data_IF_702259021573
#
_entry.id   IF_702259021573
#
_cell.length_a   1.000
_cell.length_b   1.000
_cell.length_c   1.000
_cell.angle_alpha   90.00
_cell.angle_beta   90.00
_cell.angle_gamma   90.00
#
_symmetry.space_group_name_H-M   'P 1'
#
loop_
_entity.id
_entity.type
_entity.pdbx_description
1 polymer ?
#
# COMPACT_ATOMS: atom_id res chain seq x y z
N UNK A 1 -5.14 -13.28 -8.34
CA UNK A 1 -4.06 -12.26 -8.99
C UNK A 1 -4.37 -12.62 -10.42
N UNK A 2 -3.76 -11.60 -11.56
CA UNK A 2 -3.41 -12.20 -12.99
C UNK A 2 -2.92 -13.55 -13.50
N UNK A 3 -3.14 -14.45 -14.29
CA UNK A 3 -2.32 -14.79 -15.06
C UNK A 3 -0.59 -14.65 -15.08
N UNK A 4 -0.02 -15.33 -14.67
CA UNK A 4 1.64 -15.30 -14.41
C UNK A 4 2.10 -14.95 -15.68
N UNK A 5 1.88 -15.37 -16.88
CA UNK A 5 2.25 -14.37 -18.20
C UNK A 5 2.47 -13.26 -18.40
N UNK A 6 0.70 -12.88 -18.09
CA UNK A 6 0.11 -11.53 -18.16
C UNK A 6 1.16 -10.76 -17.22
N UNK A 7 0.98 -11.06 -15.77
CA UNK A 7 1.77 -10.11 -14.63
C UNK A 7 3.10 -9.74 -15.64
N UNK A 8 4.06 -11.10 -15.86
CA UNK A 8 5.38 -11.05 -16.48
C UNK A 8 5.71 -9.73 -17.06
N UNK A 9 4.92 -9.87 -18.61
CA UNK A 9 4.83 -9.38 -19.62
C UNK A 9 4.58 -7.54 -19.43
N UNK A 10 3.71 -7.54 -18.40
CA UNK A 10 3.37 -6.61 -17.82
C UNK A 10 4.53 -5.30 -17.04
N UNK A 11 4.66 -6.91 -16.22
CA UNK A 11 5.91 -5.65 -14.87
C UNK A 11 7.29 -5.76 -16.15
N UNK A 12 7.58 -6.24 -16.44
CA UNK A 12 8.69 -6.37 -18.12
C UNK A 12 8.57 -5.24 -18.49
N UNK A 13 7.42 -4.70 -19.07
CA UNK A 13 6.99 -3.45 -19.51
C UNK A 13 6.95 -2.52 -19.25
N UNK A 14 6.61 -2.70 -17.76
CA UNK A 14 6.58 -1.07 -17.14
C UNK A 14 8.18 -1.05 -16.77
N UNK A 15 9.02 -1.88 -16.55
CA UNK A 15 10.55 -1.70 -16.06
C UNK A 15 11.24 -1.19 -17.23
N UNK A 16 10.90 -1.45 -18.24
CA UNK A 16 11.39 -1.03 -19.53
C UNK A 16 11.04 0.36 -19.72
N UNK A 17 10.13 0.92 -19.48
CA UNK A 17 9.13 2.16 -20.04
C UNK A 17 10.04 2.78 -18.43
N UNK A 18 10.46 2.67 -17.41
CA UNK A 18 10.25 3.45 -15.96
C UNK A 18 12.08 2.89 -14.94
N UNK A 19 12.06 2.13 -15.36
CA UNK A 19 13.21 1.63 -14.94
C UNK A 19 13.04 0.27 -13.83
N UNK A 20 12.36 0.61 -13.11
CA UNK A 20 11.41 0.04 -11.71
C UNK A 20 9.85 -0.31 -11.85
N UNK A 21 9.61 -1.51 -11.26
CA UNK A 21 8.22 -1.71 -10.85
C UNK A 21 7.66 -2.09 -9.55
N UNK A 22 6.52 -1.82 -9.48
CA UNK A 22 5.64 -2.35 -7.83
C UNK A 22 4.28 -2.94 -7.85
N UNK A 23 4.08 -3.76 -7.38
CA UNK A 23 2.55 -4.73 -7.31
C UNK A 23 2.27 -4.31 -6.13
N UNK A 24 0.51 -4.80 -5.54
CA UNK A 24 0.13 -4.46 -4.36
C UNK A 24 -0.79 -5.99 -4.35
N UNK A 25 -0.63 -6.75 -3.48
CA UNK A 25 -1.09 -7.69 -3.49
C UNK A 25 -1.45 -7.75 -1.64
N UNK A 26 -2.68 -8.56 -1.85
CA UNK A 26 -3.35 -9.48 -0.43
C UNK A 26 -1.95 -10.63 0.46
N UNK A 27 -1.36 -11.07 -1.19
CA UNK A 27 -0.60 -11.90 -0.67
C UNK A 27 -0.76 -13.57 -0.55
N UNK A 28 -2.22 -13.98 -0.82
CA UNK A 28 -2.76 -15.05 -0.64
C UNK A 28 -2.21 -16.29 -1.76
N UNK A 29 -2.47 -15.51 -3.43
CA UNK A 29 -1.71 -16.35 -4.31
C UNK A 29 -0.76 -16.49 -5.08
N UNK A 30 0.45 -15.55 -3.94
CA UNK A 30 2.09 -15.45 -3.68
C UNK A 30 2.38 -16.90 -3.95
N UNK A 31 3.30 -17.15 -4.84
CA UNK A 31 3.83 -18.53 -4.63
C UNK A 31 5.49 -18.49 -5.17
N UNK A 32 6.39 -19.03 -5.25
CA UNK A 32 7.75 -19.47 -5.79
C UNK A 32 7.64 -18.88 -7.17
N UNK A 33 6.68 -19.26 -7.93
CA UNK A 33 6.75 -18.50 -9.57
C UNK A 33 6.35 -17.29 -9.68
N UNK A 34 6.00 -16.56 -8.65
CA UNK A 34 5.51 -15.15 -8.65
C UNK A 34 6.52 -14.31 -8.12
N UNK A 35 7.63 -14.97 -7.04
CA UNK A 35 8.63 -14.56 -6.77
C UNK A 35 9.88 -14.49 -7.82
N UNK A 36 10.06 -15.27 -8.44
CA UNK A 36 11.51 -15.34 -9.85
C UNK A 36 10.76 -14.70 -10.90
N UNK A 37 9.26 -13.78 -11.14
CA UNK A 37 8.94 -13.34 -11.96
C UNK A 37 9.24 -11.80 -11.32
N UNK A 38 8.88 -11.45 -10.06
CA UNK A 38 9.77 -9.89 -9.32
C UNK A 38 11.11 -9.79 -9.55
N UNK A 39 11.87 -10.99 -9.17
CA UNK A 39 12.73 -10.72 -8.75
C UNK A 39 13.82 -10.39 -10.90
N UNK A 40 13.25 -11.21 -11.29
CA UNK A 40 13.39 -11.12 -12.64
C UNK A 40 13.35 -9.42 -13.28
N UNK A 41 11.82 -9.05 -12.80
CA UNK A 41 11.22 -7.62 -13.24
C UNK A 41 11.81 -5.98 -12.42
N UNK A 42 13.11 -6.57 -11.20
CA UNK A 42 12.99 -6.00 -10.43
C UNK A 42 11.59 -4.86 -9.19
N UNK A 43 10.70 -5.63 -9.25
CA UNK A 43 9.30 -5.57 -8.75
C UNK A 43 9.43 -5.40 -7.21
N UNK A 44 9.07 -4.48 -6.51
CA UNK A 44 8.75 -4.39 -4.87
C UNK A 44 7.38 -4.36 -4.75
N UNK A 45 7.51 -5.24 -3.99
CA UNK A 45 5.76 -5.67 -3.51
C UNK A 45 5.39 -5.30 -2.34
N UNK A 46 4.10 -4.81 -1.88
CA UNK A 46 3.40 -4.26 -0.94
C UNK A 46 2.49 -5.58 -0.61
N UNK A 47 2.17 -5.06 0.65
CA UNK A 47 1.54 -6.85 1.03
C UNK A 47 0.50 -6.33 1.96
N UNK A 48 -0.62 -5.82 1.67
CA UNK A 48 -1.70 -5.69 2.56
C UNK A 48 -1.87 -6.73 3.60
N UNK A 49 -1.34 -6.09 5.07
CA UNK A 49 -1.59 -6.90 6.54
C UNK A 49 -1.04 -6.25 7.18
N UNK A 50 -2.60 -6.62 8.45
CA UNK A 50 -2.79 -5.16 9.49
C UNK A 50 -1.86 -5.68 10.83
N UNK A 51 -1.25 -6.71 10.72
CA UNK A 51 -0.40 -7.22 12.25
C UNK A 51 -0.66 -8.86 12.41
N UNK A 52 0.11 -9.32 13.37
CA UNK A 52 0.02 -10.49 14.28
C UNK A 52 -1.29 -10.89 14.62
N UNK A 53 -1.62 -12.30 14.50
CA UNK A 53 -2.79 -12.81 15.15
C UNK A 53 -4.34 -12.10 14.82
N UNK A 54 -4.76 -11.74 16.09
CA UNK A 54 -5.88 -10.93 16.16
C UNK A 54 -6.41 -9.56 15.41
N UNK A 55 -4.52 -8.99 15.23
CA UNK A 55 -4.96 -7.92 14.39
C UNK A 55 -5.37 -7.58 13.04
N UNK A 56 -4.91 -8.67 12.35
CA UNK A 56 -5.82 -8.93 11.55
C UNK A 56 -7.47 -9.75 10.83
N UNK A 57 -7.76 -9.58 11.97
CA UNK A 57 -8.82 -10.11 12.15
C UNK A 57 -9.84 -9.65 11.32
N UNK A 58 -9.98 -8.23 11.13
CA UNK A 58 -11.03 -7.23 9.84
C UNK A 58 -10.63 -7.63 8.13
N UNK A 59 -9.51 -8.70 7.96
CA UNK A 59 -9.07 -8.92 6.89
C UNK A 59 -8.95 -10.33 7.05
N UNK A 60 -8.59 -11.11 7.33
CA UNK A 60 -8.52 -12.66 7.45
C UNK A 60 -8.57 -13.23 8.90
N UNK A 61 -8.38 -14.56 8.87
CA UNK A 61 -8.20 -15.40 10.52
C UNK A 61 -6.93 -15.27 10.59
N UNK A 62 -6.52 -15.96 12.43
CA UNK A 62 -4.77 -16.03 12.18
C UNK A 62 -4.04 -16.97 11.93
N UNK A 63 -4.46 -17.79 11.44
CA UNK A 63 -3.71 -18.74 10.45
C UNK A 63 -3.35 -18.20 9.12
N UNK A 64 -4.37 -17.61 8.07
CA UNK A 64 -3.89 -16.70 7.25
C UNK A 64 -3.13 -16.09 7.70
N UNK A 65 -3.31 -15.20 8.42
CA UNK A 65 -2.33 -13.68 8.85
C UNK A 65 -0.97 -14.55 9.04
N UNK A 66 -0.74 -15.54 9.60
CA UNK A 66 0.54 -16.28 10.08
C UNK A 66 0.94 -17.29 8.47
N UNK A 67 0.54 -17.42 7.63
CA UNK A 67 0.59 -17.94 6.29
C UNK A 67 1.45 -17.03 5.80
N UNK A 68 0.25 -15.81 5.46
CA UNK A 68 1.03 -14.39 4.87
C UNK A 68 2.45 -14.23 5.31
N UNK A 69 2.29 -13.75 6.89
CA UNK A 69 3.48 -13.31 7.11
C UNK A 69 4.64 -14.15 6.50
N UNK A 70 4.69 -15.58 6.47
CA UNK A 70 5.99 -16.75 6.47
C UNK A 70 6.05 -15.60 4.89
N UNK A 71 5.00 -15.23 4.12
CA UNK A 71 5.61 -15.36 2.82
C UNK A 71 6.02 -14.03 2.20
N UNK A 72 5.54 -13.03 3.67
CA UNK A 72 6.31 -11.92 3.46
C UNK A 72 7.88 -11.94 4.00
N UNK A 73 8.42 -12.70 5.26
CA UNK A 73 9.38 -13.31 5.78
C UNK A 73 10.91 -13.39 4.20
N UNK A 74 10.16 -14.47 3.56
CA UNK A 74 10.20 -15.26 2.32
C UNK A 74 10.87 -14.22 1.13
N UNK A 75 9.76 -13.09 1.14
CA UNK A 75 10.19 -12.07 -0.08
C UNK A 75 11.37 -11.12 0.80
N UNK A 76 11.53 -11.24 1.73
CA UNK A 76 12.88 -9.95 2.57
C UNK A 76 13.65 -11.38 2.14
N UNK A 77 13.79 -12.30 2.68
CA UNK A 77 14.90 -12.99 2.23
C UNK A 77 15.37 -13.57 1.07
N UNK A 78 14.22 -13.15 0.13
CA UNK A 78 14.91 -13.40 -1.62
C UNK A 78 15.42 -12.11 -2.66
N UNK A 79 15.42 -10.96 -1.14
CA UNK A 79 16.16 -9.63 -1.50
C UNK A 79 15.20 -8.72 -1.90
N UNK A 80 13.93 -9.03 -1.96
CA UNK A 80 12.99 -8.85 -2.75
C UNK A 80 12.43 -7.00 -1.64
N UNK A 81 12.45 -5.97 -2.42
CA UNK A 81 11.91 -4.65 -1.79
C UNK A 81 10.23 -5.00 -1.22
N UNK A 82 10.18 -5.24 -0.23
CA UNK A 82 8.86 -5.20 0.57
C UNK A 82 8.55 -4.10 1.27
N UNK A 83 7.38 -4.05 1.45
CA UNK A 83 6.21 -2.83 2.51
C UNK A 83 4.89 -3.26 2.61
N UNK A 84 4.72 -2.56 3.54
CA UNK A 84 3.06 -2.98 4.12
C UNK A 84 2.20 -2.26 4.04
N UNK A 85 0.92 -2.43 4.03
CA UNK A 85 -0.24 -1.60 4.19
C UNK A 85 -1.22 -2.35 4.85
N UNK A 86 -1.55 -1.54 5.99
CA UNK A 86 -1.57 -1.72 7.53
C UNK A 86 -2.90 -0.98 7.14
N UNK A 87 -4.51 -1.16 7.49
CA UNK A 87 -5.60 -0.97 7.75
C UNK A 87 -5.67 -0.59 9.00
N UNK A 88 -6.19 0.81 9.43
CA UNK A 88 -6.09 0.80 10.84
C UNK A 88 -7.77 0.98 11.48
N UNK A 89 -8.03 -0.05 12.20
CA UNK A 89 -8.93 -0.74 12.44
C UNK A 89 -9.66 -1.16 13.95
N UNK A 90 -10.96 -1.35 14.25
CA UNK A 90 -11.22 -1.61 15.64
C UNK A 90 -10.26 -3.02 16.02
N UNK A 91 -10.36 -4.08 14.97
CA UNK A 91 -8.92 -5.12 15.29
C UNK A 91 -7.76 -4.71 15.95
N UNK A 92 -7.48 -3.77 15.11
CA UNK A 92 -5.91 -3.18 15.38
C UNK A 92 -5.81 -2.20 15.94
N UNK A 93 -6.35 -0.88 16.41
CA UNK A 93 -6.51 0.06 17.01
C UNK A 93 -7.95 0.39 18.29
N UNK A 94 -8.48 -0.53 18.38
CA UNK A 94 -9.92 -0.31 18.81
C UNK A 94 -9.93 -0.40 20.15
N UNK A 95 -8.53 -0.46 20.80
CA UNK A 95 -8.25 -0.82 22.43
C UNK A 95 -6.85 -0.48 22.51
N UNK A 96 -6.10 0.53 23.66
CA UNK A 96 -5.38 0.33 23.84
C UNK A 96 -4.07 -0.80 23.80
N UNK A 97 -4.78 -1.64 24.14
CA UNK A 97 -3.58 -3.12 24.01
C UNK A 97 -3.79 -3.33 23.05
N UNK A 98 -4.87 -3.61 21.82
CA UNK A 98 -4.93 -3.55 20.47
C UNK A 98 -3.24 -2.49 19.70
N UNK A 99 -3.50 -1.18 20.41
CA UNK A 99 -2.79 -0.19 20.09
C UNK A 99 -1.50 -0.35 19.82
N UNK A 100 -1.11 -0.95 21.24
CA UNK A 100 0.29 -1.01 22.22
C UNK A 100 0.38 -2.53 21.07
N UNK A 101 0.23 -3.37 20.75
CA UNK A 101 0.34 -4.36 20.00
C UNK A 101 0.19 -4.08 18.35
N UNK A 102 0.19 -3.35 17.94
CA UNK A 102 0.09 -2.96 16.39
C UNK A 102 1.39 -1.71 16.52
N UNK A 103 1.62 -0.86 17.07
CA UNK A 103 2.83 -0.86 17.31
C UNK A 103 4.46 -1.54 17.46
N UNK A 104 4.32 -2.72 18.62
CA UNK A 104 5.32 -3.38 18.72
C UNK A 104 5.32 -4.20 17.20
N UNK A 105 4.43 -4.46 16.26
CA UNK A 105 4.39 -4.96 14.93
C UNK A 105 4.96 -4.61 14.06
N UNK A 106 5.02 -2.83 14.59
CA UNK A 106 5.83 -2.21 12.90
C UNK A 106 7.27 -2.07 13.65
N UNK A 107 7.40 -1.72 14.77
CA UNK A 107 8.84 -2.35 15.35
C UNK A 107 9.37 -3.78 14.67
N UNK A 108 8.82 -4.67 14.43
CA UNK A 108 9.07 -6.22 14.15
C UNK A 108 9.82 -6.22 12.65
N UNK A 109 8.44 -5.59 12.04
CA UNK A 109 8.27 -5.31 10.72
C UNK A 109 9.57 -4.39 9.89
N UNK A 110 10.19 -3.69 10.81
CA UNK A 110 11.32 -2.59 10.43
C UNK A 110 12.29 -3.79 10.89
N UNK A 111 12.30 -4.91 11.91
CA UNK A 111 13.54 -5.35 12.43
C UNK A 111 14.16 -6.33 11.29
N UNK A 112 12.51 -7.04 10.59
CA UNK A 112 12.56 -8.38 9.32
C UNK A 112 13.04 -7.72 8.27
N UNK A 113 13.37 -5.94 8.19
CA UNK A 113 14.02 -5.16 6.76
C UNK A 113 12.79 -4.82 6.06
N UNK A 114 11.44 -4.59 6.41
CA UNK A 114 10.49 -3.61 6.11
C UNK A 114 10.94 -1.96 6.07
N UNK A 115 11.37 -1.81 4.70
CA UNK A 115 11.89 -0.61 4.68
C UNK A 115 10.57 0.45 5.11
N UNK A 116 9.36 0.70 5.45
CA UNK A 116 8.45 1.16 4.92
C UNK A 116 6.82 0.82 4.84
N UNK A 117 5.86 1.23 5.09
CA UNK A 117 4.50 0.78 4.23
C UNK A 117 3.71 2.37 5.12
N UNK A 118 2.41 2.37 4.42
CA UNK A 118 1.00 2.72 5.11
C UNK A 118 0.29 2.21 6.09
N UNK A 119 -0.43 3.69 6.38
CA UNK A 119 -1.18 3.42 7.72
C UNK A 119 -2.45 4.13 7.71
N UNK A 120 -3.59 3.08 6.45
CA UNK A 120 -4.66 3.96 6.02
C UNK A 120 -5.33 3.82 7.47
N UNK A 121 -6.88 4.61 7.23
CA UNK A 121 -7.41 4.41 7.97
C UNK A 121 -8.93 3.16 7.41
N UNK A 122 -9.52 2.82 8.30
CA UNK A 122 -10.50 1.74 7.96
C UNK A 122 -12.11 2.63 7.54
N UNK A 123 -12.74 2.18 6.26
CA UNK A 123 -13.88 2.76 5.95
C UNK A 123 -15.05 1.71 6.17
N UNK A 124 -14.68 0.35 6.68
CA UNK A 124 -15.71 -0.15 7.11
C UNK A 124 -16.54 0.01 7.58
N UNK A 125 -17.77 -0.33 7.77
CA UNK A 125 -18.34 0.30 8.96
C UNK A 125 -18.51 -0.82 10.14
N UNK A 126 -18.20 -2.14 10.53
CA UNK A 126 -17.96 -3.13 11.09
C UNK A 126 -16.33 -2.49 11.75
N UNK A 127 -15.57 -2.34 11.08
CA UNK A 127 -14.38 -1.98 11.65
C UNK A 127 -13.95 -0.84 11.85
N UNK A 128 -14.51 -0.11 11.28
CA UNK A 128 -13.76 1.79 11.38
C UNK A 128 -13.73 1.28 12.25
N UNK A 129 -13.10 2.82 13.04
CA UNK A 129 -12.91 3.27 14.06
C UNK A 129 -13.60 4.28 14.11
N UNK A 130 -14.39 4.76 15.52
CA UNK A 130 -15.31 6.50 15.60
C UNK A 130 -14.09 7.35 15.44
N UNK A 131 -14.31 8.56 15.31
CA UNK A 131 -13.74 9.47 14.55
C UNK A 131 -12.71 9.97 15.60
N UNK A 132 -13.39 10.22 17.14
CA UNK A 132 -12.60 10.68 18.34
C UNK A 132 -11.49 9.43 18.92
N UNK A 133 -12.02 8.70 18.29
CA UNK A 133 -10.49 7.51 18.58
C UNK A 133 -9.82 7.03 17.06
N UNK A 134 -10.21 7.56 16.34
CA UNK A 134 -9.30 7.10 15.27
C UNK A 134 -8.20 8.42 15.21
N UNK A 135 -8.57 9.97 15.71
CA UNK A 135 -7.76 10.98 15.62
C UNK A 135 -7.02 10.65 17.04
N UNK A 136 -7.47 10.00 18.05
CA UNK A 136 -6.06 9.69 19.44
C UNK A 136 -4.96 8.72 18.52
N UNK A 137 -5.76 7.45 17.96
CA UNK A 137 -4.85 6.46 17.22
C UNK A 137 -3.61 7.45 16.61
N UNK A 138 -3.93 8.35 15.72
CA UNK A 138 -3.48 9.14 14.57
C UNK A 138 -2.39 9.95 15.53
N UNK A 139 -2.88 10.10 16.15
CA UNK A 139 -1.54 11.43 16.91
C UNK A 139 -0.87 10.23 17.60
N UNK A 140 -0.95 9.53 18.36
CA UNK A 140 -0.22 8.27 19.13
C UNK A 140 0.82 8.07 18.46
N UNK A 141 0.24 7.35 16.96
CA UNK A 141 1.13 6.57 15.72
C UNK A 141 2.13 7.50 15.39
N UNK A 142 1.91 8.94 15.15
CA UNK A 142 2.53 9.64 14.56
C UNK A 142 3.59 10.41 15.52
N UNK A 143 3.42 10.43 16.90
CA UNK A 143 4.41 10.21 17.80
C UNK A 143 5.29 8.96 17.97
N UNK A 144 4.88 8.03 17.65
CA UNK A 144 5.72 6.79 17.77
C UNK A 144 6.27 6.41 16.52
N UNK A 145 6.15 6.80 15.79
CA UNK A 145 7.04 6.35 14.64
C UNK A 145 8.10 7.21 14.62
N UNK A 146 7.58 8.75 14.39
CA UNK A 146 8.84 9.72 14.75
C UNK A 146 9.51 9.22 15.83
N UNK A 147 9.53 8.94 16.96
CA UNK A 147 10.24 8.66 18.26
C UNK A 147 11.44 7.96 16.97
N UNK A 148 10.44 6.45 17.13
CA UNK A 148 11.15 5.31 16.57
C UNK A 148 11.85 5.55 15.40
N UNK A 149 11.75 6.83 14.53
CA UNK A 149 12.40 6.66 13.64
C UNK A 149 11.91 5.65 11.84
N UNK A 150 10.37 5.47 12.26
CA UNK A 150 10.40 4.32 11.19
C UNK A 150 9.84 5.28 9.64
N UNK A 151 9.11 4.83 8.58
CA UNK A 151 9.04 5.19 7.38
C UNK A 151 7.26 4.53 7.41
N UNK A 152 6.42 5.05 8.07
CA UNK A 152 5.08 4.80 7.90
C UNK A 152 4.29 5.87 7.65
N UNK A 153 3.52 5.96 6.48
CA UNK A 153 2.78 7.37 6.08
C UNK A 153 1.35 6.53 6.64
N UNK A 154 0.45 7.92 7.07
CA UNK A 154 0.52 8.95 6.02
C UNK A 154 1.93 10.13 7.07
N UNK A 155 2.04 9.84 8.14
CA UNK A 155 2.85 11.05 8.64
C UNK A 155 4.22 11.51 8.16
N UNK A 156 5.18 10.32 7.21
CA UNK A 156 5.74 10.29 6.87
C UNK A 156 5.61 11.79 5.48
N UNK A 157 4.89 11.30 5.13
CA UNK A 157 3.74 12.53 3.80
C UNK A 157 3.77 13.61 4.17
N UNK A 158 3.16 13.95 5.67
CA UNK A 158 2.54 14.79 6.14
C UNK A 158 3.52 15.86 6.31
N UNK A 159 5.24 15.34 7.12
CA UNK A 159 6.05 16.06 7.36
C UNK A 159 6.97 16.63 5.79
N UNK A 160 6.99 15.68 4.79
CA UNK A 160 7.93 15.54 3.42
C UNK A 160 6.86 17.16 3.24
N UNK A 161 5.66 17.01 2.64
CA UNK A 161 4.40 17.98 2.66
C UNK A 161 4.74 19.29 2.69
N UNK A 162 4.75 19.45 4.59
CA UNK A 162 5.07 20.63 4.72
C UNK A 162 6.37 21.57 4.62
N UNK A 163 7.46 20.71 4.41
CA UNK A 163 8.58 21.07 3.91
C UNK A 163 9.18 21.16 2.30
N UNK A 164 8.00 20.89 1.30
CA UNK A 164 7.93 20.97 -0.13
C UNK A 164 9.28 19.92 -0.54
N UNK A 165 9.61 18.84 0.25
CA UNK A 165 10.41 17.53 0.36
C UNK A 165 9.95 16.36 0.03
N UNK A 166 10.94 15.81 -1.29
CA UNK A 166 10.50 14.60 -1.64
C UNK A 166 9.25 14.24 -2.40
N UNK A 167 8.62 12.64 -2.63
CA UNK A 167 7.50 12.77 -3.40
C UNK A 167 6.62 12.61 -1.80
N UNK A 168 5.48 12.68 -1.89
CA UNK A 168 4.30 12.20 -1.29
C UNK A 168 3.48 12.06 -1.71
N UNK A 169 2.07 11.14 -0.63
CA UNK A 169 1.25 10.27 -1.15
C UNK A 169 0.22 11.65 -2.73
N UNK A 170 -0.67 10.98 -3.21
CA UNK A 170 -1.46 11.90 -3.85
C UNK A 170 -2.53 12.68 -3.14
N UNK A 171 -2.74 12.05 -1.85
CA UNK A 171 -4.07 12.94 -0.53
C UNK A 171 -3.31 14.44 -0.23
N UNK A 172 -1.47 14.37 -0.16
CA UNK A 172 -1.40 15.90 -0.05
C UNK A 172 -1.03 16.54 -1.17
N UNK A 173 -1.23 16.84 -2.30
CA UNK A 173 -1.39 16.95 -3.60
C UNK A 173 -2.38 17.81 -4.14
N UNK A 174 -2.26 18.80 -4.83
CA UNK A 174 -3.85 19.35 -5.78
C UNK A 174 -4.32 18.21 -6.99
N UNK A 175 -5.27 17.97 -6.79
CA UNK A 175 -5.59 17.01 -7.54
C UNK A 175 -7.08 17.45 -8.67
N UNK A 176 -6.57 17.50 -9.45
CA UNK A 176 -8.27 17.68 -10.56
C UNK A 176 -8.60 16.06 -10.63
N UNK A 177 -9.67 15.84 -10.78
CA UNK A 177 -10.90 14.87 -10.84
C UNK A 177 -10.71 14.18 -12.25
N UNK A 178 -10.69 15.43 -13.55
CA UNK A 178 -10.66 15.21 -14.81
C UNK A 178 -9.35 14.95 -15.47
N UNK A 179 -8.20 15.85 -14.77
CA UNK A 179 -6.70 15.91 -14.99
C UNK A 179 -5.91 15.55 -14.32
N UNK A 180 -6.01 14.81 -13.53
CA UNK A 180 -4.81 14.61 -11.87
C UNK A 180 -3.38 14.14 -12.68
N UNK A 181 -2.23 14.67 -12.56
CA UNK A 181 -1.34 13.94 -12.69
C UNK A 181 -0.28 13.15 -11.65
N UNK A 182 -1.13 12.65 -10.52
CA UNK A 182 -0.90 11.60 -9.82
C UNK A 182 -0.92 10.33 -9.88
N UNK A 183 -2.05 9.97 -10.54
CA UNK A 183 -2.76 8.89 -11.40
C UNK A 183 -3.12 8.75 -12.68
N UNK A 184 -2.41 7.55 -13.58
CA UNK A 184 -3.43 7.19 -14.87
C UNK A 184 -3.47 5.52 -14.41
N UNK A 185 -4.49 5.19 -14.71
CA UNK A 185 -4.90 4.04 -14.94
C UNK A 185 -5.38 3.50 -15.94
N UNK A 186 -4.97 2.37 -16.06
CA UNK A 186 -5.54 1.29 -17.28
C UNK A 186 -6.14 0.06 -16.28
N UNK A 187 -7.54 -0.08 -17.09
CA UNK A 187 -8.48 -0.97 -16.36
C UNK A 187 -8.36 -1.94 -17.09
N UNK A 188 -8.72 -3.60 -16.57
CA UNK A 188 -8.51 -5.02 -17.03
C UNK A 188 -9.57 -4.71 -18.28
N UNK A 189 -10.21 -3.96 -18.93
CA UNK A 189 -10.89 -3.86 -20.49
C UNK A 189 -10.04 -3.07 -21.67
N UNK A 190 -8.44 -2.88 -20.94
CA UNK A 190 -7.66 -1.58 -21.51
C UNK A 190 -8.30 -0.24 -21.50
N UNK A 191 -9.34 0.06 -20.64
CA UNK A 191 -9.56 1.78 -21.03
C UNK A 191 -8.59 2.28 -19.77
N UNK A 192 -8.46 3.72 -20.22
CA UNK A 192 -7.91 4.84 -19.58
C UNK A 192 -8.93 5.49 -18.23
N UNK A 193 -8.28 5.19 -16.78
CA UNK A 193 -8.78 6.43 -16.39
C UNK A 193 -8.02 7.40 -15.07
N UNK A 194 -8.42 8.31 -14.88
CA UNK A 194 -7.35 9.37 -13.65
C UNK A 194 -6.95 8.91 -12.66
N UNK A 195 -8.17 7.91 -11.91
CA UNK A 195 -7.34 7.20 -10.42
C UNK A 195 -8.79 6.30 -10.51
N UNK A 196 -8.34 5.32 -9.31
CA UNK A 196 -8.89 3.87 -9.13
C UNK A 196 -10.16 3.99 -8.64
N UNK A 197 -9.88 5.32 -7.72
CA UNK A 197 -11.26 5.58 -6.72
C UNK A 197 -11.81 6.03 -7.30
N UNK A 198 -11.86 7.10 -8.15
CA UNK A 198 -12.91 7.49 -8.73
C UNK A 198 -13.39 6.95 -10.32
N UNK A 199 -12.38 5.90 -11.04
CA UNK A 199 -12.94 5.17 -11.95
C UNK A 199 -13.98 3.92 -11.06
N UNK A 200 -13.50 3.13 -10.04
CA UNK A 200 -14.71 2.27 -9.34
C UNK A 200 -15.84 3.11 -9.01
N UNK A 201 -15.72 3.97 -8.73
CA UNK A 201 -16.94 4.25 -7.85
C UNK A 201 -17.98 5.16 -8.68
N UNK A 202 -17.41 5.74 -10.06
CA UNK A 202 -18.08 6.88 -10.54
C UNK A 202 -18.19 6.15 -12.26
N UNK A 203 -17.79 5.68 -13.21
CA UNK A 203 -17.57 5.13 -14.19
C UNK A 203 -16.78 5.96 -14.74
N UNK A 204 -15.88 6.75 -14.25
CA UNK A 204 -15.32 8.35 -15.51
C UNK A 204 -14.31 7.73 -15.91
N UNK A 205 -14.03 8.46 -17.11
CA UNK A 205 -12.75 8.03 -18.30
C UNK A 205 -12.21 8.89 -17.74
N UNK A 206 -10.98 9.37 -18.38
CA UNK A 206 -10.52 10.47 -18.74
C UNK A 206 -10.28 11.03 -19.81
N UNK A 207 -10.82 12.44 -19.86
CA UNK A 207 -11.02 13.31 -20.90
C UNK A 207 -9.75 13.10 -21.43
N UNK A 208 -9.62 13.35 -22.67
CA UNK A 208 -8.65 13.69 -23.65
C UNK A 208 -8.00 15.23 -23.46
N UNK A 209 -6.76 15.69 -23.27
CA UNK A 209 -6.00 16.62 -22.62
C UNK A 209 -5.13 17.02 -24.14
N UNK A 210 -5.27 18.23 -24.84
CA UNK A 210 -4.49 18.29 -26.23
C UNK A 210 -2.66 18.49 -25.22
N UNK A 211 -2.91 17.95 -24.11
CA UNK A 211 -1.24 18.98 -23.33
C UNK A 211 -0.31 17.48 -22.64
N UNK A 212 0.34 17.21 -23.26
CA UNK A 212 0.86 16.17 -22.17
C UNK A 212 1.87 14.62 -23.10
N UNK A 213 2.70 14.04 -23.39
CA UNK A 213 3.24 13.25 -23.80
C UNK A 213 2.47 11.79 -22.83
N UNK A 214 1.45 11.80 -22.21
CA UNK A 214 0.56 10.93 -21.80
C UNK A 214 -0.95 10.90 -22.40
N UNK A 215 -0.53 11.71 -23.50
CA UNK A 215 -2.26 11.82 -24.65
C UNK A 215 -1.56 10.74 -25.75
N UNK A 216 -0.79 10.13 -25.72
CA UNK A 216 0.31 9.23 -26.78
C UNK A 216 0.35 7.74 -25.94
N UNK A 217 -0.79 7.24 -24.70
CA UNK A 217 -1.30 6.33 -24.14
C UNK A 217 -2.50 6.15 -24.17
#
# INVERSE_FOLDING_TARGET
MLPKADIEQILKKGQQLTGRTAIQTNGFLLDDEHIEIFKKCDTSVGISYDGHGTLNEARMNSEEAAEIWQKVERLIKEGIRTSLIVVVSRANAGTQDKLLRLKQFLIEARNIGIGGGRLNPCDHPDWSLDKERLVEVYQDLAMFVMANRLRWGPFTDIWNSLRHRGPVVCTFLDCDPHHTRAATVILGDGSVANCLKMAIQTGFVRHASAAGTRSQI
#
